data_IF_824874143467
#
_entry.id   IF_824874143467
#
_cell.length_a   1.000
_cell.length_b   1.000
_cell.length_c   1.000
_cell.angle_alpha   90.00
_cell.angle_beta   90.00
_cell.angle_gamma   90.00
#
_symmetry.space_group_name_H-M   'P 1'
#
loop_
_entity.id
_entity.type
_entity.pdbx_description
1 polymer ?
#
# COMPACT_ATOMS: atom_id res chain seq x y z
N UNK A 1 19.93 1.53 -22.34
CA UNK A 1 20.01 2.52 -22.90
C UNK A 1 21.14 3.08 -22.42
N UNK A 2 21.76 4.34 -23.12
CA UNK A 2 23.10 5.07 -23.06
C UNK A 2 22.53 5.92 -22.38
N UNK A 3 22.95 6.85 -21.57
CA UNK A 3 22.73 8.42 -20.70
C UNK A 3 21.98 9.12 -22.27
N UNK A 4 22.51 9.35 -23.03
CA UNK A 4 22.35 10.12 -23.89
C UNK A 4 20.94 9.38 -24.75
N UNK A 5 20.87 8.61 -25.16
CA UNK A 5 19.47 7.51 -25.52
C UNK A 5 18.75 7.87 -24.80
N UNK A 6 18.50 8.17 -23.38
CA UNK A 6 17.41 8.12 -22.88
C UNK A 6 17.19 9.51 -22.48
N UNK A 7 18.39 10.63 -22.57
CA UNK A 7 17.95 11.90 -22.99
C UNK A 7 17.21 12.48 -24.00
N UNK A 8 17.52 11.75 -24.99
CA UNK A 8 16.69 11.50 -26.51
C UNK A 8 15.42 11.38 -25.95
N UNK A 9 15.14 9.97 -25.74
CA UNK A 9 13.46 9.41 -25.43
C UNK A 9 12.84 10.49 -24.37
N UNK A 10 13.23 10.49 -23.23
CA UNK A 10 12.81 11.64 -22.45
C UNK A 10 12.41 12.89 -23.40
N UNK A 11 13.04 14.18 -24.13
CA UNK A 11 12.82 14.89 -25.02
C UNK A 11 11.71 14.90 -25.98
N UNK A 12 11.66 13.56 -26.62
CA UNK A 12 10.88 13.00 -27.31
C UNK A 12 9.43 12.73 -27.17
N UNK A 13 9.20 12.82 -25.37
CA UNK A 13 7.95 12.27 -24.72
C UNK A 13 7.65 14.17 -24.88
N UNK A 14 5.85 13.13 -24.81
CA UNK A 14 4.64 14.36 -24.62
C UNK A 14 4.54 13.88 -23.29
N UNK A 15 5.09 15.35 -22.38
CA UNK A 15 4.79 15.55 -20.89
C UNK A 15 3.34 16.60 -20.37
N UNK A 16 2.78 16.19 -19.59
CA UNK A 16 2.08 16.66 -19.13
C UNK A 16 2.27 17.02 -17.26
N UNK A 17 2.07 18.13 -16.72
CA UNK A 17 2.94 18.30 -15.47
C UNK A 17 1.87 18.98 -14.79
N UNK A 18 1.55 18.36 -13.50
CA UNK A 18 0.32 19.03 -12.45
C UNK A 18 1.71 19.39 -11.00
N UNK A 19 1.05 20.29 -10.65
CA UNK A 19 1.17 20.56 -9.37
C UNK A 19 0.58 20.54 -7.74
N UNK A 20 1.45 19.01 -6.96
CA UNK A 20 0.05 18.66 -5.53
C UNK A 20 1.05 19.00 -4.67
N UNK A 21 0.20 20.31 -3.70
CA UNK A 21 1.61 20.74 -2.15
C UNK A 21 2.75 21.38 -2.49
N UNK A 22 3.85 20.06 -2.25
CA UNK A 22 5.37 20.40 -2.68
C UNK A 22 5.94 19.37 -3.57
N UNK A 23 5.31 18.98 -4.35
CA UNK A 23 5.56 17.95 -5.39
C UNK A 23 4.96 18.23 -6.84
N UNK A 24 5.99 18.10 -7.89
CA UNK A 24 5.64 18.08 -8.98
C UNK A 24 5.35 16.97 -9.87
N UNK A 25 4.48 16.36 -10.27
CA UNK A 25 3.47 15.04 -11.13
C UNK A 25 3.89 15.58 -12.78
N UNK A 26 4.63 14.34 -12.79
CA UNK A 26 5.10 14.67 -14.30
C UNK A 26 4.55 13.32 -15.16
N UNK A 27 3.57 13.47 -16.22
CA UNK A 27 3.65 11.97 -17.04
C UNK A 27 3.98 12.26 -18.44
N UNK A 28 4.88 11.62 -18.57
CA UNK A 28 5.39 11.39 -20.09
C UNK A 28 4.79 10.27 -20.76
N UNK A 29 4.15 10.50 -21.69
CA UNK A 29 4.13 9.94 -23.29
C UNK A 29 4.62 9.68 -24.10
N UNK A 30 5.51 8.31 -24.45
CA UNK A 30 7.04 8.12 -25.63
C UNK A 30 6.21 8.14 -26.63
N UNK A 31 6.69 8.47 -27.64
CA UNK A 31 6.78 7.79 -28.89
C UNK A 31 6.13 6.43 -29.38
N UNK A 32 6.56 5.67 -28.74
CA UNK A 32 6.68 3.73 -28.51
C UNK A 32 5.42 3.79 -27.90
N UNK A 33 4.08 4.42 -27.23
CA UNK A 33 3.21 4.31 -26.83
C UNK A 33 3.25 4.31 -25.01
N UNK A 34 3.97 4.06 -24.88
CA UNK A 34 4.63 3.84 -23.34
C UNK A 34 4.53 5.04 -22.12
N UNK A 35 4.44 4.88 -20.97
CA UNK A 35 3.75 5.81 -20.22
C UNK A 35 4.50 5.74 -18.99
N UNK A 36 5.06 6.80 -18.53
CA UNK A 36 6.11 7.18 -17.28
C UNK A 36 5.22 8.17 -16.64
N UNK A 37 5.55 7.87 -15.38
CA UNK A 37 4.82 9.25 -14.01
C UNK A 37 5.94 9.06 -13.11
N UNK A 38 6.75 10.79 -12.64
CA UNK A 38 7.58 11.03 -11.73
C UNK A 38 6.80 11.86 -11.05
N UNK A 39 7.27 11.88 -9.89
CA UNK A 39 6.84 13.24 -8.79
C UNK A 39 8.20 13.47 -8.21
N UNK A 40 8.42 14.64 -8.44
CA UNK A 40 9.36 15.76 -7.75
C UNK A 40 9.44 16.10 -6.84
N UNK A 41 10.50 16.60 -6.18
CA UNK A 41 10.31 17.22 -4.65
C UNK A 41 10.67 19.07 -5.26
N UNK A 42 9.86 19.72 -5.18
CA UNK A 42 9.74 21.13 -5.63
C UNK A 42 10.97 22.02 -4.75
N UNK A 43 11.58 21.48 -3.45
CA UNK A 43 12.38 22.33 -2.68
C UNK A 43 13.54 21.74 -3.16
N UNK A 44 14.03 20.48 -3.63
CA UNK A 44 15.02 19.74 -3.96
C UNK A 44 15.40 19.69 -5.46
N UNK A 45 14.26 19.67 -6.37
CA UNK A 45 14.34 19.05 -7.72
C UNK A 45 14.62 17.49 -7.70
N UNK A 46 14.85 16.67 -6.70
CA UNK A 46 15.14 15.04 -6.72
C UNK A 46 13.74 14.56 -7.03
N UNK A 47 13.72 13.51 -7.88
CA UNK A 47 12.68 12.34 -8.19
C UNK A 47 12.31 11.94 -7.21
N UNK A 48 11.39 11.47 -6.65
CA UNK A 48 10.65 10.75 -5.30
C UNK A 48 10.32 9.81 -5.60
N UNK A 49 9.67 9.46 -6.65
CA UNK A 49 9.23 8.57 -7.48
C UNK A 49 9.03 8.65 -8.99
N UNK A 50 9.46 7.11 -9.70
CA UNK A 50 9.49 6.88 -10.93
C UNK A 50 8.33 5.87 -10.67
N UNK A 51 7.40 5.29 -12.29
CA UNK A 51 6.84 4.15 -12.49
C UNK A 51 6.18 4.69 -13.86
N UNK A 52 6.53 3.05 -14.05
CA UNK A 52 5.94 2.72 -15.61
C UNK A 52 4.28 2.70 -15.95
N UNK A 53 3.83 2.75 -16.89
CA UNK A 53 1.86 2.42 -17.07
C UNK A 53 2.41 0.75 -17.34
N UNK A 54 1.95 -0.30 -16.65
CA UNK A 54 2.02 -1.62 -17.54
C UNK A 54 0.96 -1.92 -18.51
N UNK A 55 1.79 -2.32 -19.49
CA UNK A 55 0.51 -3.13 -20.74
C UNK A 55 -0.25 -4.03 -20.30
N UNK A 56 -0.85 -4.26 -19.06
CA UNK A 56 -1.39 -5.17 -18.60
C UNK A 56 -3.22 -5.47 -19.38
N UNK A 57 -3.54 -6.28 -20.30
CA UNK A 57 -4.19 -6.37 -21.33
C UNK A 57 -5.80 -7.08 -20.79
N UNK A 58 -5.79 -6.55 -19.36
CA UNK A 58 -6.76 -6.77 -18.26
C UNK A 58 -8.15 -6.17 -18.30
N UNK A 59 -8.78 -7.21 -19.23
CA UNK A 59 -10.50 -6.55 -19.57
C UNK A 59 -10.95 -5.86 -18.60
N UNK A 60 -10.44 -6.07 -17.20
CA UNK A 60 -11.54 -5.46 -16.32
C UNK A 60 -10.48 -5.22 -14.85
N UNK A 61 -9.63 -4.46 -15.13
CA UNK A 61 -8.82 -4.15 -13.96
C UNK A 61 -8.31 -2.81 -14.05
N UNK A 62 -7.69 -2.06 -13.10
CA UNK A 62 -7.56 -1.01 -12.79
C UNK A 62 -5.62 -0.97 -13.21
N UNK A 63 -5.40 0.19 -14.15
CA UNK A 63 -4.03 0.19 -14.86
C UNK A 63 -3.31 -0.01 -13.74
N UNK A 64 -2.46 -0.59 -14.07
CA UNK A 64 -1.14 -1.07 -13.07
C UNK A 64 -0.19 -0.23 -13.41
N UNK A 65 0.33 0.23 -11.86
CA UNK A 65 1.60 1.30 -12.41
C UNK A 65 3.06 0.30 -11.97
N UNK A 66 3.97 0.01 -12.38
CA UNK A 66 5.08 -0.74 -12.03
C UNK A 66 6.14 0.69 -11.38
N UNK A 67 6.55 0.30 -10.20
CA UNK A 67 7.59 1.54 -9.86
C UNK A 67 8.64 1.02 -9.79
N UNK A 68 9.21 1.63 -10.61
CA UNK A 68 10.86 1.87 -10.81
C UNK A 68 11.79 2.69 -9.91
N UNK A 69 11.38 3.35 -9.25
CA UNK A 69 11.98 4.57 -8.09
C UNK A 69 10.96 4.65 -6.97
N UNK A 70 11.40 4.44 -5.70
CA UNK A 70 10.35 5.05 -4.81
C UNK A 70 9.62 4.47 -3.79
N UNK A 71 9.10 4.07 -2.99
CA UNK A 71 8.75 3.04 -2.36
C UNK A 71 7.81 2.57 -2.87
N UNK A 72 7.55 1.05 -3.46
CA UNK A 72 6.49 0.07 -3.37
C UNK A 72 5.17 0.35 -2.62
N UNK A 73 4.21 -0.48 -2.62
CA UNK A 73 3.34 -0.47 -1.60
C UNK A 73 4.13 -1.80 -0.71
N UNK A 74 4.22 -1.55 0.46
CA UNK A 74 4.43 -2.90 0.88
C UNK A 74 3.23 -3.62 0.74
N UNK A 75 3.33 -4.55 -0.28
CA UNK A 75 2.77 -5.70 0.28
C UNK A 75 3.02 -6.23 1.44
N UNK A 76 2.01 -5.72 2.69
CA UNK A 76 1.83 -5.89 3.68
C UNK A 76 0.71 -7.37 3.62
N UNK A 77 1.54 -8.64 3.12
CA UNK A 77 0.91 -10.25 3.56
C UNK A 77 1.54 -10.33 4.51
N UNK A 78 1.63 -10.76 5.83
CA UNK A 78 0.00 -11.49 5.42
C UNK A 78 0.14 -12.22 7.29
N UNK A 79 -1.16 -11.63 7.64
CA UNK A 79 -1.69 -12.34 9.22
C UNK A 79 -1.21 -13.80 9.45
N UNK A 80 -0.82 -13.97 10.55
CA UNK A 80 -0.50 -15.11 10.86
C UNK A 80 1.01 -15.73 11.07
N UNK A 81 1.69 -15.35 11.77
CA UNK A 81 2.71 -15.85 12.71
C UNK A 81 2.47 -15.72 14.05
N UNK A 82 1.31 -16.19 14.85
CA UNK A 82 2.04 -16.86 15.91
C UNK A 82 2.30 -17.48 16.47
N UNK A 83 3.45 -17.86 17.42
CA UNK A 83 4.54 -18.96 17.44
C UNK A 83 3.52 -20.05 18.36
N UNK A 84 3.29 -21.43 17.77
CA UNK A 84 2.41 -22.86 18.99
C UNK A 84 3.07 -22.30 20.21
N UNK A 85 2.96 -22.12 21.05
CA UNK A 85 3.71 -22.67 22.58
C UNK A 85 3.93 -21.49 23.41
N UNK A 86 3.19 -20.61 23.89
CA UNK A 86 3.60 -20.54 25.56
C UNK A 86 2.64 -21.02 25.96
N UNK A 87 1.68 -21.97 26.49
CA UNK A 87 1.15 -22.21 27.83
C UNK A 87 1.86 -22.27 28.99
N UNK A 88 1.21 -22.01 30.23
CA UNK A 88 1.46 -22.40 31.58
C UNK A 88 0.74 -21.77 32.58
N UNK A 89 -0.86 -22.46 32.14
CA UNK A 89 -1.21 -23.59 34.08
C UNK A 89 -1.42 -22.61 35.31
N UNK A 90 -2.55 -22.92 35.40
CA UNK A 90 -3.33 -23.22 36.84
C UNK A 90 -2.66 -21.73 38.07
N UNK A 91 -3.54 -21.42 38.71
CA UNK A 91 -4.42 -22.46 40.11
C UNK A 91 -5.78 -21.91 40.11
N UNK A 92 -6.03 -22.83 40.95
CA UNK A 92 -7.92 -22.95 41.20
C UNK A 92 -8.08 -22.25 42.51
N UNK A 93 -8.96 -21.71 42.64
CA UNK A 93 -9.43 -22.34 44.11
C UNK A 93 -11.32 -22.04 43.87
N UNK A 94 -11.75 -22.88 44.82
CA UNK A 94 -13.13 -23.77 44.30
C UNK A 94 -13.66 -23.35 45.67
N UNK A 95 -15.44 -23.64 46.04
CA UNK A 95 -15.71 -23.65 47.40
C UNK A 95 -16.98 -22.89 47.50
N UNK A 96 -18.79 -22.59 47.53
CA UNK A 96 -18.76 -24.21 48.46
C UNK A 96 -20.28 -24.20 47.60
N UNK A 97 -20.59 -24.82 48.31
CA UNK A 97 -22.31 -25.53 47.46
C UNK A 97 -23.17 -25.09 49.08
N UNK A 98 -24.26 -24.90 48.56
CA UNK A 98 -25.50 -25.26 49.12
C UNK A 98 -27.44 -24.53 49.18
N UNK A 99 -28.17 -24.94 49.78
CA UNK A 99 -29.63 -25.12 47.98
C UNK A 99 -30.84 -24.72 48.57
N UNK A 100 -31.49 -24.78 47.84
CA UNK A 100 -33.08 -24.84 48.08
C UNK A 100 -33.99 -23.96 48.75
N UNK A 101 -34.56 -23.21 47.88
CA UNK A 101 -35.60 -21.64 48.47
C UNK A 101 -36.55 -21.23 47.64
N UNK A 102 -37.73 -21.70 47.47
CA UNK A 102 -38.50 -21.21 47.38
C UNK A 102 -39.18 -20.22 47.64
N UNK A 103 -39.34 -18.91 46.35
CA UNK A 103 -40.53 -18.07 46.31
C UNK A 103 -40.64 -16.52 45.44
N UNK A 104 -41.52 -16.34 44.54
CA UNK A 104 -41.90 -15.02 44.40
C UNK A 104 -42.27 -14.20 45.59
N UNK A 105 -41.72 -13.08 45.61
CA UNK A 105 -43.72 -12.09 45.30
C UNK A 105 -43.50 -10.90 44.92
N UNK A 106 -44.70 -10.14 44.30
CA UNK A 106 -44.68 -8.98 43.75
C UNK A 106 -44.23 -7.58 43.62
N UNK A 107 -44.10 -6.67 43.07
CA UNK A 107 -44.73 -5.46 42.66
C UNK A 107 -43.59 -4.43 43.28
N UNK A 108 -43.23 -3.62 42.62
CA UNK A 108 -43.94 -2.44 42.91
C UNK A 108 -44.20 -1.90 40.93
#
# INVERSE_FOLDING_TARGET
MSYQNWLNYLQAAEKNSMISGRARKVLYKFPDGRQMAEEYNMDTGIVQRRAWKSKSNKIMGESEWEIELGDEPRQLNWSGNKPPGSGEETDSLAGEISPCGRATPRHC
#
